data_IF_217383101721
#
_entry.id   IF_217383101721
#
_cell.length_a   1.000
_cell.length_b   1.000
_cell.length_c   1.000
_cell.angle_alpha   90.00
_cell.angle_beta   90.00
_cell.angle_gamma   90.00
#
_symmetry.space_group_name_H-M   'P 1'
#
loop_
_entity.id
_entity.type
_entity.pdbx_description
1 polymer ?
#
# COMPACT_ATOMS: atom_id res chain seq x y z
N UNK A 1 10.38 19.21 -3.09
CA UNK A 1 10.30 19.32 -4.75
C UNK A 1 9.40 18.09 -4.69
N UNK A 2 8.45 18.39 -6.17
CA UNK A 2 7.41 17.49 -6.81
C UNK A 2 7.91 16.09 -7.24
N UNK A 3 7.63 15.39 -7.15
CA UNK A 3 7.38 14.08 -8.06
C UNK A 3 7.38 14.10 -9.43
N UNK A 4 8.11 14.15 -9.97
CA UNK A 4 7.94 13.94 -12.17
C UNK A 4 8.08 12.52 -12.24
N UNK A 5 6.49 12.01 -12.21
CA UNK A 5 6.31 10.70 -12.80
C UNK A 5 7.29 9.99 -14.75
N UNK A 6 7.13 11.55 -15.09
CA UNK A 6 7.43 11.24 -16.37
C UNK A 6 9.18 10.94 -16.82
N UNK A 7 9.67 12.14 -15.64
CA UNK A 7 11.26 11.81 -15.70
C UNK A 7 11.79 10.76 -14.81
N UNK A 8 10.76 10.36 -13.74
CA UNK A 8 11.30 8.93 -13.47
C UNK A 8 10.97 8.00 -14.26
N UNK A 9 10.24 7.56 -15.03
CA UNK A 9 10.10 6.60 -15.96
C UNK A 9 11.06 6.43 -17.00
N UNK A 10 11.34 7.83 -17.34
CA UNK A 10 12.41 7.71 -18.41
C UNK A 10 13.85 7.60 -17.91
N UNK A 11 14.47 8.17 -16.36
CA UNK A 11 15.16 7.41 -15.49
C UNK A 11 15.91 5.91 -15.92
N UNK A 12 14.55 5.57 -15.26
CA UNK A 12 14.42 3.86 -15.41
C UNK A 12 14.20 3.48 -16.34
N UNK A 13 14.02 3.98 -17.77
CA UNK A 13 14.17 2.91 -19.21
C UNK A 13 15.73 2.91 -19.08
N UNK A 14 16.35 4.70 -18.96
CA UNK A 14 18.29 4.26 -19.66
C UNK A 14 18.42 3.59 -18.50
N UNK A 15 18.61 2.99 -17.50
CA UNK A 15 19.25 2.25 -16.49
C UNK A 15 19.12 0.96 -16.32
N UNK A 16 18.03 0.60 -17.05
CA UNK A 16 17.36 -0.98 -17.31
C UNK A 16 16.92 -0.95 -16.16
N UNK A 17 15.54 -0.25 -15.11
CA UNK A 17 15.53 -0.73 -14.27
C UNK A 17 13.77 -0.12 -14.40
N UNK A 18 13.08 -0.64 -13.25
CA UNK A 18 11.36 -0.81 -12.98
C UNK A 18 11.25 0.13 -12.00
N UNK A 19 9.68 0.61 -12.05
CA UNK A 19 8.76 1.62 -11.12
C UNK A 19 7.84 0.42 -10.49
N UNK A 20 7.91 0.82 -9.22
CA UNK A 20 6.53 -0.14 -8.59
C UNK A 20 6.16 1.17 -7.38
N UNK A 21 5.41 0.34 -6.90
CA UNK A 21 4.57 1.77 -5.51
C UNK A 21 4.30 0.89 -4.66
N UNK A 22 5.22 1.72 -3.15
CA UNK A 22 4.61 0.78 -2.24
C UNK A 22 3.98 1.44 -1.21
N UNK A 23 3.15 1.59 -0.79
CA UNK A 23 2.41 2.17 0.20
C UNK A 23 2.91 1.88 1.82
N UNK A 24 2.52 2.77 2.96
CA UNK A 24 2.43 2.22 4.09
C UNK A 24 0.89 2.87 4.61
N UNK A 25 0.31 1.70 5.39
CA UNK A 25 -0.47 1.90 6.15
C UNK A 25 -0.61 2.40 7.27
N UNK A 26 -0.67 3.68 7.74
CA UNK A 26 -0.87 4.50 9.36
C UNK A 26 -2.08 4.22 9.79
N UNK A 27 -2.17 5.03 11.04
CA UNK A 27 -3.43 4.61 11.89
C UNK A 27 -4.06 6.07 11.49
N UNK A 28 -5.25 5.96 11.34
CA UNK A 28 -6.18 7.22 10.60
C UNK A 28 -7.23 7.92 11.79
N UNK A 29 -8.04 8.59 11.26
CA UNK A 29 -8.33 9.21 12.54
C UNK A 29 -9.50 8.63 12.98
N UNK A 30 -10.09 7.56 12.33
CA UNK A 30 -10.90 6.79 12.80
C UNK A 30 -10.81 5.94 14.01
N UNK A 31 -9.38 5.19 13.70
CA UNK A 31 -8.65 4.53 14.71
C UNK A 31 -8.97 4.23 16.20
N UNK A 32 -8.93 2.95 16.33
CA UNK A 32 -9.40 2.84 17.92
C UNK A 32 -8.72 1.03 18.05
N UNK A 33 -8.58 1.21 19.18
CA UNK A 33 -7.46 -0.77 19.65
C UNK A 33 -8.79 -1.11 20.13
N UNK A 34 -10.12 -0.95 20.04
CA UNK A 34 -11.08 -1.58 21.08
C UNK A 34 -11.58 -2.29 20.23
N UNK A 35 -11.69 -3.87 20.38
CA UNK A 35 -12.15 -4.99 19.60
C UNK A 35 -13.57 -4.87 19.64
N UNK A 36 -14.31 -4.33 18.45
CA UNK A 36 -15.41 -4.21 18.64
C UNK A 36 -15.83 -5.46 16.92
N UNK A 37 -17.11 -5.57 17.32
CA UNK A 37 -17.92 -6.76 15.61
C UNK A 37 -17.37 -6.14 14.81
N UNK A 38 -18.23 -4.47 14.80
CA UNK A 38 -17.47 -3.70 12.94
C UNK A 38 -16.24 -3.54 12.98
N UNK A 39 -15.45 -3.91 13.73
CA UNK A 39 -13.86 -3.64 13.19
C UNK A 39 -13.57 -4.65 13.18
N UNK A 40 -14.12 -5.95 13.44
CA UNK A 40 -13.56 -7.51 13.19
C UNK A 40 -13.90 -7.88 11.49
N UNK A 41 -15.22 -7.10 11.77
CA UNK A 41 -15.73 -7.20 10.33
C UNK A 41 -15.01 -6.65 9.33
N UNK A 42 -14.70 -5.23 9.39
CA UNK A 42 -13.91 -4.44 8.64
C UNK A 42 -12.69 -4.65 8.13
N UNK A 43 -11.62 -5.85 9.65
CA UNK A 43 -10.35 -6.30 9.33
C UNK A 43 -10.70 -7.42 8.39
N UNK A 44 -11.73 -8.12 8.21
CA UNK A 44 -12.09 -9.46 7.25
C UNK A 44 -12.46 -8.98 5.77
N UNK A 45 -13.03 -7.40 5.91
CA UNK A 45 -13.19 -7.00 4.34
C UNK A 45 -11.73 -6.44 4.06
N UNK A 46 -11.13 -6.16 4.81
CA UNK A 46 -9.81 -5.42 4.35
C UNK A 46 -8.76 -6.50 3.94
N UNK A 47 -8.75 -8.13 4.52
CA UNK A 47 -8.09 -8.75 4.21
C UNK A 47 -8.88 -9.29 2.65
N UNK A 48 -9.99 -9.25 2.40
CA UNK A 48 -10.54 -9.97 1.24
C UNK A 48 -10.11 -9.17 0.20
N UNK A 49 -9.93 -7.27 0.09
CA UNK A 49 -9.77 -6.75 -0.80
C UNK A 49 -8.19 -7.15 -0.87
N UNK A 50 -7.15 -7.56 -0.04
CA UNK A 50 -5.50 -7.06 -0.10
C UNK A 50 -5.88 -8.99 -1.24
N UNK A 51 -6.52 -9.65 -0.38
CA UNK A 51 -6.19 -11.02 -1.08
C UNK A 51 -7.07 -11.08 -2.60
N UNK A 52 -7.84 -10.14 -3.25
CA UNK A 52 -8.61 -9.86 -4.50
C UNK A 52 -7.63 -9.20 -5.53
N UNK A 53 -7.07 -7.97 -4.61
CA UNK A 53 -5.81 -7.77 -5.43
C UNK A 53 -4.09 -8.24 -5.70
N UNK A 54 -4.07 -9.10 -4.55
CA UNK A 54 -3.22 -10.05 -5.37
C UNK A 54 -3.44 -11.26 -6.22
N UNK A 55 -4.68 -11.40 -5.93
CA UNK A 55 -4.93 -12.92 -7.07
C UNK A 55 -5.44 -12.27 -8.52
N UNK A 56 -5.21 -10.40 -8.74
CA UNK A 56 -5.15 -9.88 -9.88
C UNK A 56 -3.99 -9.16 -10.59
N UNK A 57 -2.76 -9.99 -9.47
CA UNK A 57 -1.36 -9.79 -9.94
C UNK A 57 -1.20 -8.25 -9.09
N UNK A 58 -2.14 -7.48 -9.03
CA UNK A 58 -1.39 -5.79 -8.48
C UNK A 58 -1.02 -5.46 -7.16
N UNK A 59 -0.97 -6.74 -5.97
CA UNK A 59 -0.40 -6.46 -4.92
C UNK A 59 0.40 -7.39 -5.06
N UNK A 60 1.63 -7.38 -4.77
CA UNK A 60 2.63 -8.75 -4.67
C UNK A 60 3.54 -9.16 -3.94
N UNK A 61 3.37 -7.64 -2.53
CA UNK A 61 4.12 -8.26 -1.52
C UNK A 61 2.87 -7.35 -0.09
N UNK A 62 2.63 -7.78 0.54
CA UNK A 62 2.12 -7.06 1.79
C UNK A 62 1.94 -7.91 3.02
N UNK A 63 2.26 -7.10 3.97
CA UNK A 63 2.18 -7.43 5.44
C UNK A 63 2.18 -6.34 6.40
N UNK A 64 1.94 -6.87 7.99
CA UNK A 64 2.00 -5.86 9.26
C UNK A 64 3.44 -6.16 9.29
N UNK A 65 3.68 -4.63 10.23
CA UNK A 65 4.81 -4.34 10.61
C UNK A 65 4.94 -4.94 12.03
N UNK A 66 5.30 -6.14 12.45
CA UNK A 66 5.24 -6.64 13.74
C UNK A 66 5.90 -5.91 14.84
N UNK A 67 6.92 -5.11 14.65
CA UNK A 67 7.61 -4.08 15.79
C UNK A 67 6.89 -2.87 15.83
N UNK A 68 5.99 -2.78 14.73
CA UNK A 68 4.82 -1.44 15.05
C UNK A 68 3.87 -2.00 15.86
N UNK A 69 3.72 -2.57 16.18
CA UNK A 69 2.67 -3.43 17.46
C UNK A 69 2.86 -3.39 18.71
N UNK A 70 4.28 -2.99 19.38
CA UNK A 70 5.06 -3.16 20.21
C UNK A 70 5.47 -1.80 20.66
N UNK A 71 5.65 -1.03 19.15
CA UNK A 71 6.16 0.40 19.03
C UNK A 71 4.68 1.17 19.24
N UNK A 72 5.27 2.62 19.55
CA UNK A 72 3.71 3.91 19.33
C UNK A 72 3.29 3.15 18.13
N UNK A 73 3.75 3.04 16.92
CA UNK A 73 2.76 1.97 15.85
C UNK A 73 2.09 2.98 15.04
N UNK A 74 2.26 3.98 14.79
CA UNK A 74 1.99 4.43 13.91
C UNK A 74 1.40 3.78 12.75
N UNK A 75 2.98 2.97 11.87
CA UNK A 75 3.06 2.65 10.75
C UNK A 75 2.23 0.63 10.70
N UNK A 76 1.24 0.93 10.35
CA UNK A 76 0.53 -0.69 10.68
C UNK A 76 1.17 -1.54 9.65
N UNK A 77 1.18 -1.67 8.78
CA UNK A 77 1.51 -2.42 7.31
C UNK A 77 1.82 -1.38 6.33
N UNK A 78 2.37 -2.39 5.48
CA UNK A 78 3.43 -2.10 4.28
C UNK A 78 3.35 -3.09 2.57
N UNK A 79 2.96 -2.84 1.60
CA UNK A 79 2.81 -3.56 0.75
C UNK A 79 3.05 -2.84 -0.45
N UNK A 80 3.55 -3.36 -1.63
CA UNK A 80 4.05 -3.44 -2.99
C UNK A 80 2.67 -3.49 -4.43
N UNK A 81 2.69 -2.75 -4.62
CA UNK A 81 1.69 -2.41 -6.17
C UNK A 81 2.60 -2.30 -7.16
N UNK A 82 2.16 -3.33 -8.60
CA UNK A 82 2.68 -3.47 -9.77
C UNK A 82 1.56 -2.19 -10.75
N UNK A 83 1.52 -1.34 -10.44
CA UNK A 83 0.88 -0.18 -10.48
C UNK A 83 1.52 0.73 -11.97
N UNK A 84 1.08 1.37 -12.84
CA UNK A 84 1.85 1.65 -13.87
C UNK A 84 2.26 3.05 -13.71
N UNK A 85 1.18 3.34 -12.65
CA UNK A 85 1.74 5.03 -12.36
C UNK A 85 1.14 5.50 -11.08
N UNK A 86 1.47 6.24 -10.58
CA UNK A 86 0.83 6.77 -9.22
C UNK A 86 -0.19 7.06 -8.92
N UNK A 87 -0.99 7.27 -9.93
CA UNK A 87 -2.73 7.16 -10.04
C UNK A 87 -3.66 6.18 -9.49
N UNK A 88 -2.76 5.10 -10.47
CA UNK A 88 -3.27 3.92 -11.01
C UNK A 88 -3.62 3.28 -9.10
N UNK A 89 -1.78 3.53 -8.80
CA UNK A 89 -2.07 2.81 -6.87
C UNK A 89 -2.27 3.67 -6.51
N UNK A 90 -2.83 4.73 -6.47
CA UNK A 90 -3.98 5.20 -5.53
C UNK A 90 -5.14 4.57 -5.32
N UNK A 91 -5.74 4.72 -6.35
CA UNK A 91 -6.74 4.10 -6.84
C UNK A 91 -7.10 2.91 -6.30
N UNK A 92 -5.74 1.74 -6.42
CA UNK A 92 -6.46 0.29 -6.09
C UNK A 92 -5.71 0.21 -4.44
N UNK A 93 -5.22 1.21 -3.67
CA UNK A 93 -5.06 1.20 -2.34
C UNK A 93 -6.13 1.73 -1.61
N UNK A 94 -6.76 2.79 -2.41
CA UNK A 94 -8.24 3.43 -1.94
C UNK A 94 -9.74 2.47 -2.02
N UNK A 95 -9.33 0.80 -2.59
CA UNK A 95 -10.43 0.56 -2.12
C UNK A 95 -10.88 -0.41 -1.29
N UNK A 96 -9.67 -0.05 -0.33
CA UNK A 96 -9.54 -0.67 0.99
C UNK A 96 -10.53 0.05 1.94
N UNK A 97 -11.80 -1.06 2.33
CA UNK A 97 -12.30 -0.59 3.10
C UNK A 97 -12.15 0.01 4.61
N UNK A 98 -10.97 -0.04 4.91
CA UNK A 98 -10.48 0.31 6.45
C UNK A 98 -10.10 1.84 5.79
N UNK A 99 -8.95 2.29 4.50
CA UNK A 99 -9.06 3.35 3.92
C UNK A 99 -10.22 4.00 4.09
N UNK A 100 -11.10 3.86 3.32
CA UNK A 100 -12.77 4.45 3.10
C UNK A 100 -13.21 5.13 4.39
N UNK A 101 -13.16 4.06 5.22
CA UNK A 101 -14.05 4.84 6.80
C UNK A 101 -12.75 5.84 7.54
N UNK A 102 -11.74 5.77 7.05
CA UNK A 102 -10.78 6.49 8.10
C UNK A 102 -10.18 5.89 9.03
N UNK A 103 -9.75 4.54 9.06
CA UNK A 103 -9.47 3.85 10.04
C UNK A 103 -8.05 3.73 10.07
N UNK A 104 -7.48 3.50 8.68
CA UNK A 104 -6.37 3.58 8.12
C UNK A 104 -6.38 4.75 7.06
N UNK A 105 -4.99 5.25 7.43
CA UNK A 105 -4.56 5.97 5.83
C UNK A 105 -3.64 5.56 5.42
N UNK A 106 -3.08 5.62 3.62
CA UNK A 106 -2.27 5.39 3.24
C UNK A 106 -1.15 6.72 3.10
N UNK A 107 0.49 6.21 2.78
CA UNK A 107 0.78 6.90 1.78
C UNK A 107 1.80 6.50 0.95
N UNK A 108 1.80 6.64 -0.22
CA UNK A 108 2.45 6.25 -1.26
C UNK A 108 4.09 6.55 -1.68
N UNK A 109 5.16 5.88 -2.35
CA UNK A 109 5.91 6.05 -3.14
C UNK A 109 6.30 5.53 -3.82
N UNK A 110 6.50 6.16 -5.21
CA UNK A 110 7.20 5.17 -5.91
C UNK A 110 8.59 4.84 -5.72
N UNK A 111 8.91 3.59 -6.42
CA UNK A 111 9.88 2.88 -5.97
C UNK A 111 10.66 2.81 -6.76
N UNK A 112 12.19 2.57 -7.35
CA UNK A 112 12.66 2.05 -8.34
C UNK A 112 13.35 1.19 -7.91
N UNK A 113 13.38 -0.22 -8.80
CA UNK A 113 13.91 -0.89 -8.41
C UNK A 113 14.33 -1.96 -9.33
N UNK A 114 15.16 -3.48 -8.89
CA UNK A 114 15.98 -3.85 -10.22
C UNK A 114 14.68 -4.95 -11.09
N UNK A 115 14.98 -4.21 -12.35
CA UNK A 115 13.91 -5.29 -13.61
C UNK A 115 13.71 -6.72 -13.36
N UNK A 116 12.80 -7.11 -12.89
CA UNK A 116 12.26 -8.31 -12.97
C UNK A 116 12.50 -9.21 -11.70
N UNK A 117 12.42 -8.68 -10.72
CA UNK A 117 12.99 -9.05 -9.20
C UNK A 117 11.89 -8.60 -8.50
N UNK A 118 10.67 -8.11 -9.21
CA UNK A 118 9.06 -8.78 -8.62
C UNK A 118 8.78 -9.80 -9.52
N UNK A 119 7.59 -10.47 -8.79
CA UNK A 119 6.82 -11.81 -9.57
C UNK A 119 6.01 -11.25 -10.46
#
# INVERSE_FOLDING_TARGET
>A
MKFNEAEAYEMARSIDRAICYVYLLKKGPTWSPDPTPEIAALQEAHLDNLRRLAEEGKLVLNGPLLDSFQLSGQIRGIGVLKARSMAEAQEWISTDPMVKVGRLVFELHAWMVAKGILP
#
